data_IF_122735865525
#
_entry.id   IF_122735865525
#
_cell.length_a   1.000
_cell.length_b   1.000
_cell.length_c   1.000
_cell.angle_alpha   90.00
_cell.angle_beta   90.00
_cell.angle_gamma   90.00
#
_symmetry.space_group_name_H-M   'P 1'
#
loop_
_entity.id
_entity.type
_entity.pdbx_description
1 polymer ?
#
# COMPACT_ATOMS: atom_id res chain seq x y z
N UNK A 1 -17.26 25.17 -11.99
CA UNK A 1 -16.81 25.88 -13.50
C UNK A 1 -17.14 27.53 -13.47
N UNK A 2 -16.55 28.03 -13.85
CA UNK A 2 -16.61 29.46 -13.69
C UNK A 2 -17.21 29.68 -14.69
N UNK A 3 -18.65 31.42 -14.63
CA UNK A 3 -19.77 31.02 -15.74
C UNK A 3 -18.82 31.74 -17.05
N UNK A 4 -17.55 32.72 -16.52
CA UNK A 4 -16.60 33.34 -17.80
C UNK A 4 -15.81 32.23 -18.68
N UNK A 5 -15.46 30.76 -18.20
CA UNK A 5 -15.23 29.97 -18.78
C UNK A 5 -15.76 29.14 -20.06
N UNK A 6 -16.51 29.79 -20.86
CA UNK A 6 -17.34 29.07 -21.55
C UNK A 6 -16.51 29.28 -23.25
N UNK A 7 -16.07 30.10 -23.83
CA UNK A 7 -15.20 30.57 -24.46
C UNK A 7 -13.75 31.13 -24.48
N UNK A 8 -12.69 30.03 -24.13
CA UNK A 8 -11.19 30.25 -23.69
C UNK A 8 -10.38 31.13 -25.02
N UNK A 9 -10.85 30.91 -26.29
CA UNK A 9 -10.71 32.00 -26.88
C UNK A 9 -10.23 33.64 -27.23
N UNK A 10 -11.50 33.83 -26.16
CA UNK A 10 -11.96 35.16 -26.00
C UNK A 10 -11.28 35.93 -24.79
N UNK A 11 -10.06 35.34 -24.10
CA UNK A 11 -10.10 35.35 -22.93
C UNK A 11 -8.12 35.40 -22.38
N UNK A 12 -8.01 36.47 -21.67
CA UNK A 12 -6.56 36.92 -22.06
C UNK A 12 -5.71 36.62 -20.78
N UNK A 13 -4.60 36.33 -20.22
CA UNK A 13 -3.79 36.80 -19.53
C UNK A 13 -4.55 35.77 -18.20
N UNK A 14 -4.56 36.56 -16.53
CA UNK A 14 -4.88 35.88 -16.03
C UNK A 14 -6.69 35.03 -16.00
N UNK A 15 -7.49 35.74 -16.35
CA UNK A 15 -8.49 34.94 -16.56
C UNK A 15 -8.70 33.77 -17.71
N UNK A 16 -7.65 33.72 -18.32
CA UNK A 16 -7.26 32.39 -19.50
C UNK A 16 -6.62 31.61 -18.47
N UNK A 17 -5.84 31.65 -17.96
CA UNK A 17 -4.73 30.85 -16.89
C UNK A 17 -6.21 30.37 -16.28
N UNK A 18 -6.86 30.78 -15.04
CA UNK A 18 -7.74 30.08 -14.38
C UNK A 18 -8.80 29.54 -15.18
N UNK A 19 -9.50 29.77 -16.04
CA UNK A 19 -10.08 28.64 -16.55
C UNK A 19 -9.33 27.76 -17.22
N UNK A 20 -7.88 27.76 -17.39
CA UNK A 20 -6.99 26.56 -18.27
C UNK A 20 -6.94 25.75 -17.08
N UNK A 21 -6.31 26.09 -15.50
CA UNK A 21 -6.46 25.55 -14.52
C UNK A 21 -7.64 24.84 -13.65
N UNK A 22 -8.54 24.69 -14.44
CA UNK A 22 -9.81 24.73 -13.59
C UNK A 22 -10.99 23.79 -14.84
N UNK A 23 -10.10 23.69 -15.57
CA UNK A 23 -10.29 22.47 -16.56
C UNK A 23 -10.57 20.99 -16.00
N UNK A 24 -11.65 19.94 -16.60
CA UNK A 24 -11.97 18.58 -15.62
C UNK A 24 -10.68 17.41 -15.92
N UNK A 25 -9.91 18.03 -16.54
CA UNK A 25 -8.19 17.39 -16.58
C UNK A 25 -7.52 17.67 -15.86
N UNK A 26 -7.33 18.91 -15.55
CA UNK A 26 -6.76 19.50 -14.17
C UNK A 26 -7.31 19.14 -13.10
N UNK A 27 -8.39 19.70 -12.88
CA UNK A 27 -8.85 18.87 -11.64
C UNK A 27 -8.87 17.97 -10.97
N UNK A 28 -9.32 16.68 -12.32
CA UNK A 28 -8.91 15.12 -11.95
C UNK A 28 -7.28 15.05 -11.60
N UNK A 29 -6.24 15.81 -11.98
CA UNK A 29 -5.06 15.53 -11.58
C UNK A 29 -5.17 16.54 -10.47
N UNK A 30 -5.28 17.64 -9.72
CA UNK A 30 -5.14 17.75 -8.16
C UNK A 30 -5.93 16.73 -7.32
N UNK A 31 -7.03 16.40 -7.88
CA UNK A 31 -7.72 15.25 -7.22
C UNK A 31 -6.49 13.75 -6.40
N UNK A 32 -6.19 13.34 -7.48
CA UNK A 32 -4.85 12.55 -7.80
C UNK A 32 -3.90 12.65 -6.98
N UNK A 33 -3.22 14.09 -6.94
CA UNK A 33 -2.16 14.63 -5.81
C UNK A 33 -2.48 14.41 -4.71
N UNK A 34 -3.81 14.86 -4.30
CA UNK A 34 -4.40 14.91 -2.85
C UNK A 34 -4.22 13.58 -2.32
N UNK A 35 -4.42 12.57 -2.85
CA UNK A 35 -4.44 11.30 -2.45
C UNK A 35 -3.21 10.92 -2.54
N UNK A 36 -2.27 11.21 -3.32
CA UNK A 36 -0.54 10.64 -3.23
C UNK A 36 -0.08 11.46 -2.03
N UNK A 37 -0.94 12.46 -1.37
CA UNK A 37 0.07 13.27 -0.58
C UNK A 37 -0.83 12.60 0.62
N UNK A 38 -1.87 12.62 0.57
CA UNK A 38 -2.40 11.64 1.93
C UNK A 38 -1.95 10.60 1.88
N UNK A 39 -1.70 9.45 0.87
CA UNK A 39 -0.71 8.35 1.23
C UNK A 39 0.38 7.94 1.95
N UNK A 40 1.50 9.52 1.64
CA UNK A 40 2.28 9.85 1.85
C UNK A 40 2.64 10.26 3.34
N UNK A 41 1.31 10.98 3.99
CA UNK A 41 1.18 11.68 5.52
C UNK A 41 0.93 10.06 6.08
N UNK A 42 0.39 9.34 5.54
CA UNK A 42 -0.47 7.76 6.82
C UNK A 42 1.16 7.16 6.40
N UNK A 43 2.16 6.69 5.22
CA UNK A 43 3.03 5.95 4.84
C UNK A 43 4.18 6.15 5.90
N UNK A 44 4.34 7.67 5.92
CA UNK A 44 5.73 8.21 6.78
C UNK A 44 5.97 7.68 8.30
N UNK A 45 4.37 8.02 8.90
CA UNK A 45 5.01 7.51 9.84
C UNK A 45 4.68 6.02 10.37
N UNK A 46 4.33 5.16 9.43
CA UNK A 46 3.87 3.88 9.54
C UNK A 46 5.70 3.21 9.09
N UNK A 47 6.05 3.72 8.41
CA UNK A 47 7.80 3.60 7.69
C UNK A 47 8.72 4.04 8.53
N UNK A 48 8.28 4.57 9.60
CA UNK A 48 8.92 5.30 10.90
C UNK A 48 9.24 4.20 11.82
N UNK A 49 7.86 3.63 12.54
CA UNK A 49 7.56 3.00 13.40
C UNK A 49 8.08 1.25 12.89
N UNK A 50 7.69 1.08 11.38
CA UNK A 50 8.67 -0.37 11.21
C UNK A 50 10.43 0.12 11.08
N UNK A 51 11.07 1.30 10.72
CA UNK A 51 12.24 1.63 10.60
C UNK A 51 12.80 1.55 12.12
N UNK A 52 12.33 1.96 13.22
CA UNK A 52 12.43 1.74 14.63
C UNK A 52 12.45 0.28 14.84
N UNK A 53 11.67 0.03 14.74
CA UNK A 53 11.18 -1.64 15.30
C UNK A 53 12.47 -2.86 14.64
N UNK A 54 12.40 -2.57 13.39
CA UNK A 54 13.68 -3.18 12.53
C UNK A 54 15.06 -2.73 13.44
N UNK A 55 15.53 -1.66 13.90
CA UNK A 55 16.76 -0.97 13.98
C UNK A 55 16.61 -1.36 15.74
N UNK A 56 15.53 -1.66 16.46
CA UNK A 56 15.91 -1.85 17.32
C UNK A 56 15.71 -3.36 17.81
N UNK A 57 15.04 -4.32 16.64
CA UNK A 57 15.13 -5.76 16.86
C UNK A 57 16.42 -6.47 16.43
N UNK A 58 17.21 -5.41 15.65
CA UNK A 58 18.52 -5.78 14.56
C UNK A 58 19.87 -5.82 16.30
N UNK A 59 19.34 -4.94 16.95
CA UNK A 59 20.29 -5.05 18.02
C UNK A 59 19.75 -5.88 19.54
N UNK A 60 18.50 -6.57 19.63
CA UNK A 60 18.27 -7.52 20.40
C UNK A 60 19.11 -8.22 20.74
N UNK A 61 18.86 -8.90 22.80
CA UNK A 61 19.79 -9.71 22.89
C UNK A 61 19.46 -11.08 22.30
N UNK A 62 17.83 -11.51 22.00
CA UNK A 62 17.67 -12.81 21.55
C UNK A 62 18.13 -12.98 19.70
N UNK A 63 18.74 -13.78 20.00
CA UNK A 63 19.62 -14.27 18.42
C UNK A 63 18.22 -14.10 17.54
N UNK A 64 17.25 -14.90 17.80
CA UNK A 64 16.29 -14.56 16.56
C UNK A 64 15.61 -13.58 16.31
N UNK A 65 15.31 -12.61 17.24
CA UNK A 65 15.29 -11.39 17.04
C UNK A 65 15.72 -10.33 15.89
N UNK A 66 17.13 -10.51 16.33
CA UNK A 66 18.19 -9.72 16.08
C UNK A 66 18.60 -10.90 14.57
N UNK A 67 18.47 -11.62 14.24
CA UNK A 67 18.36 -12.14 12.91
C UNK A 67 17.56 -11.47 11.84
N UNK A 68 16.25 -11.55 12.31
CA UNK A 68 14.80 -11.35 11.56
C UNK A 68 15.38 -9.77 11.57
N UNK A 69 15.61 -9.10 12.33
CA UNK A 69 15.71 -7.46 12.35
C UNK A 69 17.04 -7.16 11.75
N UNK A 70 17.93 -7.80 11.39
CA UNK A 70 19.28 -7.58 10.42
C UNK A 70 18.59 -8.17 9.32
N UNK A 71 17.67 -9.14 8.90
CA UNK A 71 18.02 -9.89 7.65
C UNK A 71 16.46 -8.60 6.78
N UNK A 72 15.72 -8.02 7.74
CA UNK A 72 14.62 -7.05 7.35
C UNK A 72 15.48 -6.25 6.68
N UNK A 73 16.58 -5.27 7.69
CA UNK A 73 17.30 -4.61 7.23
C UNK A 73 17.93 -4.46 6.13
N UNK A 74 19.02 -5.64 5.94
CA UNK A 74 19.68 -5.98 4.57
C UNK A 74 18.64 -6.15 3.41
N UNK A 75 17.49 -6.64 3.42
CA UNK A 75 16.79 -6.78 2.34
C UNK A 75 16.63 -6.25 1.33
N UNK A 76 16.54 -4.94 1.33
CA UNK A 76 16.68 -3.45 0.33
C UNK A 76 18.05 -3.51 0.00
N UNK A 77 19.05 -3.77 0.70
CA UNK A 77 20.57 -3.88 -0.44
C UNK A 77 21.08 -4.79 -1.42
N UNK A 78 20.04 -5.48 -1.30
CA UNK A 78 19.92 -6.79 -2.40
C UNK A 78 19.09 -7.20 -3.90
N UNK A 79 17.82 -6.21 -3.66
CA UNK A 79 16.86 -6.80 -4.34
C UNK A 79 16.23 -4.94 -4.64
N UNK A 80 15.77 -5.14 -5.99
CA UNK A 80 14.94 -4.27 -6.64
C UNK A 80 14.02 -3.38 -5.74
N UNK A 81 13.56 -2.09 -5.69
CA UNK A 81 12.34 -1.73 -4.65
C UNK A 81 11.07 -2.25 -5.27
N UNK A 82 11.51 -2.30 -6.25
CA UNK A 82 9.94 -2.81 -7.67
C UNK A 82 9.51 -4.03 -7.74
N UNK A 83 10.46 -4.78 -7.31
CA UNK A 83 10.14 -6.46 -6.50
C UNK A 83 9.51 -6.32 -5.19
N UNK A 84 10.00 -5.57 -4.30
CA UNK A 84 8.99 -5.67 -2.91
C UNK A 84 7.61 -5.08 -3.43
N UNK A 85 7.89 -3.93 -3.54
CA UNK A 85 6.08 -3.15 -3.93
C UNK A 85 5.09 -4.20 -4.50
N UNK A 86 5.81 -5.02 -5.63
CA UNK A 86 4.70 -5.79 -6.73
C UNK A 86 4.68 -7.37 -5.29
N UNK A 87 5.40 -7.75 -4.86
CA UNK A 87 5.36 -8.61 -4.28
C UNK A 87 4.64 -8.57 -2.44
N UNK A 88 5.05 -7.76 -1.89
CA UNK A 88 4.36 -7.58 -0.56
C UNK A 88 2.95 -7.49 -0.41
N UNK A 89 2.41 -7.12 -1.24
CA UNK A 89 1.34 -7.08 -1.19
C UNK A 89 0.60 -7.87 -1.44
N UNK A 90 0.83 -9.07 -2.59
CA UNK A 90 0.53 -10.03 -2.45
C UNK A 90 0.70 -11.36 -1.84
N UNK A 91 2.17 -11.12 -1.27
CA UNK A 91 1.96 -11.85 0.12
C UNK A 91 1.46 -11.76 0.73
N UNK A 92 0.87 -10.65 0.90
CA UNK A 92 0.42 -10.04 2.89
C UNK A 92 -1.18 -10.31 2.28
N UNK A 93 -2.17 -10.29 1.25
CA UNK A 93 -3.22 -10.96 0.58
C UNK A 93 -2.79 -12.58 1.42
N UNK A 94 -2.23 -13.07 0.26
CA UNK A 94 -2.33 -14.54 0.28
C UNK A 94 -2.12 -15.10 1.54
N UNK A 95 -1.27 -14.32 3.01
CA UNK A 95 -0.96 -14.69 3.89
C UNK A 95 -2.47 -14.37 4.65
N UNK A 96 -2.87 -13.43 4.48
CA UNK A 96 -4.16 -12.89 5.27
C UNK A 96 -5.15 -14.13 4.96
N UNK A 97 -5.39 -14.61 3.80
CA UNK A 97 -6.57 -15.48 3.23
C UNK A 97 -6.23 -17.24 3.67
N UNK A 98 -5.21 -17.67 3.73
CA UNK A 98 -4.66 -18.62 4.23
C UNK A 98 -5.06 -19.10 5.67
N UNK A 99 -4.18 -17.93 6.57
CA UNK A 99 -4.50 -17.88 8.26
C UNK A 99 -6.09 -17.76 8.35
N UNK A 100 -6.83 -17.27 7.72
CA UNK A 100 -8.14 -16.94 7.49
C UNK A 100 -9.18 -18.00 7.62
N UNK A 101 -8.49 -19.44 6.42
CA UNK A 101 -8.80 -20.45 6.41
C UNK A 101 -8.58 -21.42 7.08
N UNK A 102 -7.68 -21.12 7.80
CA UNK A 102 -7.34 -22.43 8.82
C UNK A 102 -8.03 -22.00 10.06
N UNK A 103 -8.35 -20.95 10.18
CA UNK A 103 -9.26 -20.36 11.83
C UNK A 103 -11.26 -20.57 11.18
N UNK A 104 -11.37 -19.86 9.88
CA UNK A 104 -12.43 -20.01 10.09
C UNK A 104 -13.28 -21.31 8.92
N UNK A 105 -12.49 -21.92 8.25
CA UNK A 105 -13.25 -23.47 7.86
C UNK A 105 -11.71 -24.54 7.96
N UNK A 106 -11.75 -24.79 9.02
CA UNK A 106 -10.35 -25.93 9.22
C UNK A 106 -11.36 -26.95 9.29
N UNK A 107 -12.29 -27.65 9.27
CA UNK A 107 -12.99 -28.69 9.08
C UNK A 107 -13.29 -28.74 7.51
N UNK A 108 -12.93 -28.34 6.31
CA UNK A 108 -12.99 -28.12 5.13
C UNK A 108 -11.09 -28.55 4.88
N UNK A 109 -11.28 -29.07 3.51
CA UNK A 109 -9.84 -29.65 3.35
C UNK A 109 -8.65 -28.44 2.97
N UNK A 110 -7.30 -29.03 3.31
CA UNK A 110 -6.65 -28.20 3.82
C UNK A 110 -6.67 -26.45 2.92
N UNK A 111 -6.17 -25.53 2.73
CA UNK A 111 -5.95 -24.52 1.23
C UNK A 111 -4.92 -25.50 0.07
N UNK A 112 -5.08 -25.32 -1.08
CA UNK A 112 -4.40 -26.05 -1.79
C UNK A 112 -3.80 -25.12 -2.25
N UNK A 113 -2.63 -24.56 -3.33
CA UNK A 113 -2.00 -23.69 -3.55
C UNK A 113 -2.26 -24.14 -5.28
N UNK A 114 -2.71 -23.51 -6.17
CA UNK A 114 -3.13 -23.45 -7.39
C UNK A 114 -2.31 -22.15 -8.00
N UNK A 115 -0.92 -22.53 -8.67
CA UNK A 115 -0.40 -21.61 -9.49
C UNK A 115 0.19 -20.70 -8.49
N UNK A 116 -0.12 -19.34 -8.29
CA UNK A 116 0.21 -17.74 -7.63
C UNK A 116 -0.82 -18.09 -6.31
N UNK A 117 -1.83 -18.61 -6.38
CA UNK A 117 -2.62 -18.51 -4.90
C UNK A 117 -3.23 -19.55 -4.70
N UNK A 118 -3.90 -19.86 -3.53
CA UNK A 118 -3.96 -20.39 -2.25
C UNK A 118 -5.90 -20.38 -3.16
N UNK A 119 -6.39 -21.61 -3.11
CA UNK A 119 -7.35 -21.97 -3.23
C UNK A 119 -8.15 -21.74 -1.92
N UNK A 120 -8.37 -20.63 -0.90
CA UNK A 120 -9.54 -20.75 0.03
C UNK A 120 -10.80 -20.92 0.01
N UNK A 121 -11.61 -21.67 1.53
CA UNK A 121 -13.24 -21.36 1.67
C UNK A 121 -13.87 -19.44 0.97
N UNK A 122 -14.48 -19.49 0.80
CA UNK A 122 -15.74 -18.31 0.57
C UNK A 122 -15.59 -17.32 1.99
N UNK A 123 -15.81 -18.07 3.06
CA UNK A 123 -15.66 -17.16 4.22
C UNK A 123 -14.04 -16.52 4.39
N UNK A 124 -13.27 -17.13 3.75
CA UNK A 124 -11.72 -17.14 4.08
C UNK A 124 -11.00 -15.47 2.93
N UNK A 125 -12.10 -15.63 2.12
CA UNK A 125 -11.45 -14.75 0.91
C UNK A 125 -11.53 -13.00 1.64
N UNK A 126 -10.78 -12.45 1.15
CA UNK A 126 -10.98 -10.84 1.12
C UNK A 126 -10.44 -9.97 -0.07
N UNK A 127 -11.58 -9.03 -0.17
CA UNK A 127 -12.43 -8.89 0.62
C UNK A 127 -13.65 -9.57 0.42
N UNK A 128 -14.66 -9.87 1.06
CA UNK A 128 -15.86 -10.70 0.77
C UNK A 128 -16.27 -10.49 -0.58
N UNK A 129 -16.58 -10.98 -1.70
CA UNK A 129 -17.17 -10.97 -2.68
C UNK A 129 -18.60 -10.48 -2.49
N UNK A 130 -19.18 -10.45 -1.17
CA UNK A 130 -20.41 -9.37 -0.85
C UNK A 130 -20.12 -7.98 -0.77
N UNK A 131 -19.05 -7.44 -0.17
CA UNK A 131 -18.65 -6.25 0.13
C UNK A 131 -18.94 -5.48 -0.57
N UNK A 132 -19.31 -4.18 -0.50
CA UNK A 132 -18.83 -3.40 -1.77
C UNK A 132 -17.84 -2.88 -2.05
N UNK A 133 -18.30 -1.96 -2.90
CA UNK A 133 -17.03 -1.46 -4.06
C UNK A 133 -15.92 -0.30 -3.15
N UNK A 134 -16.34 0.32 -2.43
CA UNK A 134 -15.27 1.55 -1.40
C UNK A 134 -14.28 0.31 0.06
N UNK A 135 -15.21 -1.25 -0.17
CA UNK A 135 -14.69 -1.85 0.94
C UNK A 135 -13.44 -2.44 0.16
N UNK A 136 -13.84 -2.55 -1.07
CA UNK A 136 -12.59 -3.15 -1.83
C UNK A 136 -11.70 -2.51 -2.41
N UNK A 137 -12.06 -0.99 -2.32
CA UNK A 137 -10.82 0.10 -2.68
C UNK A 137 -10.05 0.15 -1.22
N UNK A 138 -10.50 0.58 -0.27
CA UNK A 138 -9.81 0.71 1.58
C UNK A 138 -8.79 -0.61 1.35
N UNK A 139 -9.65 -1.88 1.16
CA UNK A 139 -8.24 -2.83 1.36
C UNK A 139 -7.05 -2.99 0.59
N UNK A 140 -7.15 -2.80 -0.95
CA UNK A 140 -6.27 -2.24 -1.84
C UNK A 140 -5.41 -1.59 -1.31
N UNK A 141 -6.20 -0.12 -0.89
CA UNK A 141 -4.85 0.99 -0.04
C UNK A 141 -4.51 0.72 1.00
N UNK A 142 -4.93 -0.14 1.99
CA UNK A 142 -4.59 -0.79 2.75
C UNK A 142 -3.06 -0.91 2.93
N UNK A 143 -3.51 -2.36 1.96
CA UNK A 143 -2.40 -3.12 1.52
C UNK A 143 -1.08 -2.71 0.63
N UNK A 144 -1.44 -1.91 -0.18
CA UNK A 144 -0.22 -0.61 -0.75
C UNK A 144 0.19 0.46 0.62
N UNK A 145 -0.26 0.88 1.86
CA UNK A 145 0.10 1.39 2.65
C UNK A 145 1.20 0.60 3.62
N UNK A 146 0.54 -0.68 3.70
CA UNK A 146 1.78 -1.59 4.62
C UNK A 146 2.62 -1.75 3.72
N UNK A 147 2.74 -2.69 2.55
CA UNK A 147 3.80 -2.24 1.68
C UNK A 147 4.45 -1.14 1.89
N UNK A 148 4.51 0.07 1.66
CA UNK A 148 5.19 1.48 1.31
C UNK A 148 5.75 1.52 2.89
N UNK A 149 5.18 0.86 3.72
CA UNK A 149 5.48 1.87 5.23
C UNK A 149 6.58 0.33 5.67
N UNK A 150 6.27 -1.02 5.16
CA UNK A 150 7.41 -1.60 5.08
C UNK A 150 8.45 -1.74 4.61
N UNK A 151 8.70 -1.27 3.59
CA UNK A 151 9.43 -1.13 2.59
C UNK A 151 10.93 0.21 2.78
N UNK A 152 10.00 1.08 3.28
CA UNK A 152 10.22 2.39 3.23
C UNK A 152 10.96 2.37 5.05
N UNK A 153 9.84 1.77 5.59
CA UNK A 153 10.45 1.38 7.06
C UNK A 153 12.16 0.55 7.01
N UNK A 154 12.48 -0.17 6.30
CA UNK A 154 13.56 -0.76 5.76
C UNK A 154 14.35 0.26 5.71
N UNK A 155 14.58 1.17 5.20
CA UNK A 155 15.22 2.07 4.52
C UNK A 155 15.52 3.14 5.22
N UNK A 156 14.32 3.57 6.65
CA UNK A 156 14.72 4.23 7.35
C UNK A 156 15.62 3.78 8.37
N UNK A 157 14.95 2.46 8.78
CA UNK A 157 16.13 1.94 9.41
C UNK A 157 17.58 1.41 9.67
N UNK A 158 17.89 1.62 8.10
CA UNK A 158 19.09 2.09 8.41
C UNK A 158 19.82 2.56 8.30
N UNK A 159 19.54 4.13 8.76
CA UNK A 159 20.16 5.12 8.43
C UNK A 159 19.73 5.44 10.92
N UNK A 160 18.74 5.00 11.43
CA UNK A 160 18.54 4.50 12.71
C UNK A 160 20.19 3.84 13.50
#
# INVERSE_FOLDING_TARGET
MFSYCVDPKTLEGLMWLSCYVTTTKHMSFYFSFLVVMGLLSLAAPLAMAFGFAGATASRSTFRIIRSLGKGYLAMIRGIPDIVFFLFIPIALDQAFEYLRHKVLCSDVTEPIRQGNDFVVCAAAKLPLNTASEWVHDIYGFSLALLAFGFVFGAFAGNVL
#
